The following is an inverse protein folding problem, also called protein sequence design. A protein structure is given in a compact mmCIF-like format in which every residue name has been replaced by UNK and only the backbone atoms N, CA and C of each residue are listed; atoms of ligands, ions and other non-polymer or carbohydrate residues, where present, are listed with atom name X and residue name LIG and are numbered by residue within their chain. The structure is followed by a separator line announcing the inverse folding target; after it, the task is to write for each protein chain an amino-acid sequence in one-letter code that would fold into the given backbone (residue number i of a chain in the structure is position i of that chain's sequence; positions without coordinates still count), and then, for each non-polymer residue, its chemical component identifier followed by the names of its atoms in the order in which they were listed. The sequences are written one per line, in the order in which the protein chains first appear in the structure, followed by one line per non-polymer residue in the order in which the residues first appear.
data_IF_503288343150
#
_entry.id   IF_503288343150
#
_cell.length_a   1.000
_cell.length_b   1.000
_cell.length_c   1.000
_cell.angle_alpha   90.00
_cell.angle_beta   90.00
_cell.angle_gamma   90.00
#
_symmetry.space_group_name_H-M   'P 1'
#
loop_
_entity.id
_entity.type
_entity.pdbx_description
1 polymer ?
#
# COMPACT_ATOMS: atom_id res chain seq x y z
N UNK A 1 -1.45 17.54 -4.00
CA UNK A 1 -1.61 17.51 -5.80
C UNK A 1 -2.74 16.69 -6.56
N UNK A 2 -2.84 14.85 -6.22
CA UNK A 2 -3.93 14.40 -6.74
C UNK A 2 -5.37 14.92 -5.96
N UNK A 3 -4.90 14.83 -4.60
CA UNK A 3 -6.31 15.30 -4.14
C UNK A 3 -7.00 16.06 -4.42
N UNK A 4 -6.17 17.62 -4.82
CA UNK A 4 -5.92 19.13 -5.49
C UNK A 4 -6.72 19.01 -6.97
N UNK A 5 -5.95 18.13 -7.70
CA UNK A 5 -6.05 18.45 -9.07
C UNK A 5 -6.67 17.13 -9.95
N UNK A 6 -6.75 15.74 -9.28
CA UNK A 6 -6.67 14.69 -9.87
C UNK A 6 -8.31 14.38 -10.31
N UNK A 7 -9.06 15.37 -9.67
CA UNK A 7 -10.89 15.36 -9.76
C UNK A 7 -11.48 16.59 -10.07
N UNK A 8 -12.14 16.60 -10.94
CA UNK A 8 -13.19 17.92 -10.84
C UNK A 8 -14.68 17.12 -10.95
N UNK A 9 -15.37 18.48 -10.70
CA UNK A 9 -16.73 18.75 -10.07
C UNK A 9 -17.75 18.16 -11.29
N UNK A 10 -18.29 16.99 -11.30
CA UNK A 10 -19.24 16.64 -12.05
C UNK A 10 -20.78 17.11 -11.72
N UNK A 11 -21.76 16.66 -12.25
CA UNK A 11 -23.21 17.36 -11.78
C UNK A 11 -23.57 16.24 -10.52
N UNK A 12 -22.75 15.15 -10.32
CA UNK A 12 -23.31 14.41 -9.40
C UNK A 12 -21.48 13.41 -8.71
N UNK A 13 -21.26 14.22 -7.91
CA UNK A 13 -20.02 13.62 -7.12
C UNK A 13 -18.83 14.81 -7.80
N UNK A 14 -17.54 13.71 -8.20
CA UNK A 14 -16.29 13.84 -8.72
C UNK A 14 -16.31 12.76 -9.82
N UNK A 15 -15.90 13.31 -11.19
CA UNK A 15 -14.94 12.58 -11.93
C UNK A 15 -13.40 12.72 -11.82
N UNK A 16 -12.78 12.06 -12.73
CA UNK A 16 -11.05 11.97 -13.21
C UNK A 16 -11.09 13.40 -13.64
N UNK A 17 -10.12 14.06 -13.64
CA UNK A 17 -9.38 15.22 -14.49
C UNK A 17 -8.92 14.24 -15.41
N UNK A 18 -8.14 13.33 -15.83
CA UNK A 18 -7.76 12.64 -16.92
C UNK A 18 -8.74 11.37 -17.42
N UNK A 19 -8.72 11.09 -18.51
CA UNK A 19 -9.65 9.96 -19.09
C UNK A 19 -8.88 8.61 -18.37
N UNK A 20 -10.04 7.53 -18.04
CA UNK A 20 -9.47 6.68 -17.12
C UNK A 20 -8.52 5.76 -17.86
N UNK A 21 -8.55 5.71 -18.93
CA UNK A 21 -7.41 4.85 -19.69
C UNK A 21 -6.06 5.41 -19.76
N UNK A 22 -5.26 6.77 -19.15
CA UNK A 22 -4.41 7.41 -18.69
C UNK A 22 -4.27 6.83 -17.77
N UNK A 23 -5.14 6.90 -16.49
CA UNK A 23 -4.78 7.05 -15.10
C UNK A 23 -4.33 5.61 -14.97
N UNK A 24 -5.16 4.30 -15.55
CA UNK A 24 -4.41 2.79 -15.83
C UNK A 24 -3.56 2.56 -16.24
N UNK A 25 -2.86 3.26 -17.02
CA UNK A 25 -1.76 3.23 -17.71
C UNK A 25 -0.35 3.83 -16.88
N UNK A 26 -0.72 4.78 -15.52
CA UNK A 26 -0.03 5.01 -14.59
C UNK A 26 0.40 3.77 -14.10
N UNK A 27 -0.70 3.29 -13.75
CA UNK A 27 -0.83 1.82 -12.56
C UNK A 27 0.30 1.02 -13.41
N UNK A 28 0.26 0.51 -14.29
CA UNK A 28 0.64 0.09 -15.52
C UNK A 28 2.70 0.30 -15.22
N UNK A 29 2.21 1.56 -15.86
CA UNK A 29 3.60 2.00 -15.95
C UNK A 29 4.49 3.03 -15.07
N UNK A 30 3.80 3.06 -14.01
CA UNK A 30 4.84 3.95 -12.78
C UNK A 30 6.07 3.24 -12.30
N UNK A 31 6.94 3.31 -12.56
CA UNK A 31 8.26 2.81 -11.96
C UNK A 31 8.56 3.42 -10.92
N UNK A 32 8.20 2.40 -9.87
CA UNK A 32 8.91 1.87 -9.03
C UNK A 32 10.17 2.71 -8.66
N UNK A 33 10.11 4.38 -7.21
CA UNK A 33 11.21 4.38 -6.55
C UNK A 33 12.24 3.17 -5.77
N UNK A 34 13.39 3.99 -5.99
CA UNK A 34 14.15 2.47 -5.01
C UNK A 34 14.31 3.64 -3.47
N UNK A 35 12.86 3.74 -2.68
CA UNK A 35 12.75 4.52 -1.22
C UNK A 35 13.76 3.59 -0.02
N UNK A 36 14.55 2.85 -0.48
CA UNK A 36 15.23 1.80 0.61
C UNK A 36 16.09 2.62 1.34
N UNK A 37 16.76 3.64 1.03
CA UNK A 37 17.78 4.93 1.74
C UNK A 37 16.88 5.46 2.86
N UNK A 38 15.44 5.87 2.18
CA UNK A 38 14.61 7.02 2.96
C UNK A 38 14.45 6.29 3.91
N UNK A 39 13.62 4.59 3.69
CA UNK A 39 13.40 3.78 5.08
C UNK A 39 14.66 3.61 5.79
N UNK A 40 15.36 3.54 5.52
CA UNK A 40 16.59 3.19 6.56
C UNK A 40 16.87 4.67 7.63
N UNK A 41 16.49 5.60 7.29
CA UNK A 41 16.38 6.79 7.98
C UNK A 41 15.16 7.10 8.65
N UNK A 42 14.07 6.49 9.48
CA UNK A 42 13.21 6.69 9.84
C UNK A 42 13.68 6.05 11.53
N UNK A 43 13.22 6.64 12.59
CA UNK A 43 14.08 6.40 13.46
C UNK A 43 12.71 5.73 14.11
N UNK A 44 11.19 6.25 14.24
CA UNK A 44 10.22 6.31 14.72
C UNK A 44 9.99 4.48 14.56
N UNK A 45 9.63 3.89 16.00
CA UNK A 45 8.66 2.66 15.66
C UNK A 45 7.97 2.68 14.61
N UNK A 46 7.86 1.58 13.62
CA UNK A 46 7.43 1.23 12.62
C UNK A 46 6.60 -0.03 12.62
N UNK A 47 5.58 -0.19 12.30
CA UNK A 47 5.04 -1.75 12.21
C UNK A 47 4.45 -1.94 10.82
N UNK A 48 4.81 -2.66 9.98
CA UNK A 48 4.47 -3.50 8.44
C UNK A 48 3.40 -4.27 8.55
N UNK A 49 2.45 -4.49 8.32
CA UNK A 49 1.01 -4.91 8.04
C UNK A 49 0.45 -5.42 6.84
N UNK A 50 0.79 -6.43 6.18
CA UNK A 50 1.18 -7.20 4.68
C UNK A 50 0.20 -8.57 4.66
N UNK A 51 -0.44 -8.49 3.72
CA UNK A 51 -1.45 -9.20 3.37
C UNK A 51 -0.45 -10.89 2.74
N UNK A 52 -1.22 -11.16 2.06
CA UNK A 52 -0.47 -12.83 0.96
C UNK A 52 0.31 -12.36 0.43
N UNK A 53 1.91 -12.76 0.22
CA UNK A 53 2.37 -12.52 -1.04
C UNK A 53 2.14 -12.84 -2.00
N UNK A 54 2.46 -12.36 -3.44
CA UNK A 54 2.42 -12.56 -4.73
C UNK A 54 3.22 -13.61 -4.98
N UNK A 55 2.15 -14.36 -5.51
CA UNK A 55 2.64 -15.86 -6.15
C UNK A 55 3.13 -15.44 -7.92
N UNK A 56 3.88 -14.83 -8.14
CA UNK A 56 4.31 -14.44 -9.68
C UNK A 56 5.66 -14.32 -9.86
N UNK A 57 5.81 -14.74 -11.12
CA UNK A 57 7.26 -14.95 -11.63
C UNK A 57 7.54 -13.14 -11.69
N UNK A 58 9.35 -13.32 -11.75
CA UNK A 58 9.75 -11.65 -12.04
C UNK A 58 8.77 -11.70 -13.36
N UNK A 59 8.65 -10.25 -13.20
CA UNK A 59 8.08 -9.54 -14.94
C UNK A 59 6.68 -9.87 -15.42
N UNK A 60 6.13 -10.48 -14.56
CA UNK A 60 4.21 -10.75 -14.66
C UNK A 60 4.17 -9.71 -14.08
N UNK A 61 2.87 -8.66 -14.77
CA UNK A 61 1.69 -8.15 -14.30
C UNK A 61 0.71 -8.67 -13.96
N UNK A 62 0.63 -9.03 -12.50
CA UNK A 62 -0.62 -9.57 -11.21
C UNK A 62 -1.41 -8.94 -12.42
N UNK A 63 -2.33 -9.94 -12.66
CA UNK A 63 -3.90 -9.95 -12.87
C UNK A 63 -5.19 -9.72 -11.46
N UNK A 64 -3.91 -10.48 -10.72
CA UNK A 64 -4.88 -10.50 -9.54
C UNK A 64 -4.36 -9.42 -8.76
N UNK A 65 -4.86 -8.46 -8.20
CA UNK A 65 -4.29 -7.35 -7.06
C UNK A 65 -4.70 -7.65 -5.88
N UNK A 66 -5.32 -8.96 -5.30
CA UNK A 66 -5.50 -9.38 -3.93
C UNK A 66 -4.54 -9.70 -3.31
N UNK A 67 -3.21 -9.92 -3.80
CA UNK A 67 -1.59 -9.95 -3.05
C UNK A 67 -0.32 -9.22 -2.57
N UNK A 68 -0.40 -9.86 -2.00
CA UNK A 68 0.56 -8.21 -1.34
C UNK A 68 1.81 -8.03 -2.66
N UNK A 69 2.15 -6.93 -2.68
CA UNK A 69 3.60 -6.36 -3.51
C UNK A 69 4.66 -6.64 -2.85
N UNK A 70 4.11 -6.34 -1.49
CA UNK A 70 5.86 -6.05 -0.41
C UNK A 70 6.23 -6.93 -0.43
N UNK A 71 7.94 -6.62 -0.64
CA UNK A 71 9.13 -7.11 -0.34
C UNK A 71 9.03 -8.07 1.13
N UNK A 72 8.87 -9.72 1.25
CA UNK A 72 8.73 -10.00 1.95
C UNK A 72 10.24 -9.93 3.78
N UNK A 73 11.22 -9.04 3.38
CA UNK A 73 12.18 -8.54 3.72
C UNK A 73 12.14 -6.67 4.15
N UNK A 74 10.95 -6.25 3.78
CA UNK A 74 10.81 -4.96 3.61
C UNK A 74 11.08 -4.54 5.10
N UNK A 75 10.37 -5.06 6.61
CA UNK A 75 10.81 -5.11 7.96
C UNK A 75 11.84 -4.94 8.64
N UNK A 76 13.38 -5.63 7.70
CA UNK A 76 14.83 -5.42 8.16
C UNK A 76 15.08 -4.35 7.68
N UNK A 77 14.92 -3.29 6.91
CA UNK A 77 15.10 -2.37 6.09
C UNK A 77 14.91 -1.35 7.48
N UNK A 78 14.30 -1.48 8.39
CA UNK A 78 13.27 -0.30 9.00
C UNK A 78 14.67 -0.27 10.25
N UNK A 79 14.93 0.90 11.07
CA UNK A 79 15.77 0.33 12.23
C UNK A 79 15.09 -0.10 13.47
N UNK A 80 13.57 0.00 13.54
CA UNK A 80 12.86 0.09 14.86
C UNK A 80 11.38 -0.63 14.13
N UNK A 81 11.34 -1.52 13.26
CA UNK A 81 9.98 -2.43 13.15
C UNK A 81 9.66 -3.66 13.84
N UNK A 82 8.47 -4.28 13.22
CA UNK A 82 7.80 -5.05 13.65
C UNK A 82 7.18 -5.54 12.19
N UNK A 83 7.28 -6.76 11.73
CA UNK A 83 6.47 -7.28 10.94
C UNK A 83 4.98 -8.08 11.25
N UNK A 84 4.14 -7.74 11.00
CA UNK A 84 2.45 -8.44 10.76
C UNK A 84 1.81 -9.19 9.70
N UNK A 85 2.58 -10.43 9.23
CA UNK A 85 1.87 -11.18 8.38
C UNK A 85 0.73 -11.58 8.40
N UNK A 86 0.08 -11.04 7.42
CA UNK A 86 -1.26 -11.81 7.79
C UNK A 86 -2.12 -12.50 5.93
N UNK A 87 -1.35 -14.07 5.92
CA UNK A 87 -1.34 -14.61 5.00
C UNK A 87 -2.90 -15.09 4.29
N UNK A 88 -3.60 -15.13 5.21
CA UNK A 88 -5.34 -15.09 4.83
C UNK A 88 -5.85 -13.81 3.98
N UNK A 89 -5.29 -13.00 4.40
CA UNK A 89 -5.81 -11.77 3.99
C UNK A 89 -5.23 -11.09 2.68
N UNK A 90 -6.17 -10.22 2.20
CA UNK A 90 -6.03 -9.73 0.96
C UNK A 90 -5.61 -8.33 0.69
N UNK A 91 -4.61 -7.80 -0.29
CA UNK A 91 -4.48 -6.58 -0.22
C UNK A 91 -5.25 -5.50 -0.03
N UNK A 92 -6.88 -5.68 0.35
CA UNK A 92 -7.71 -5.14 0.29
C UNK A 92 -8.22 -5.52 1.65
N UNK A 93 -7.89 -5.40 2.43
CA UNK A 93 -8.10 -6.27 4.25
C UNK A 93 -7.78 -4.84 4.81
N UNK A 94 -7.21 -3.51 4.40
CA UNK A 94 -7.98 -2.48 5.02
C UNK A 94 -9.45 -1.66 4.42
N UNK A 95 -9.89 -2.37 3.45
CA UNK A 95 -11.25 -1.97 2.75
C UNK A 95 -12.30 -3.01 3.61
N UNK A 96 -12.24 -4.39 3.29
CA UNK A 96 -12.50 -5.30 3.93
C UNK A 96 -12.65 -5.65 5.15
N UNK A 97 -11.89 -5.49 6.25
CA UNK A 97 -11.96 -5.30 7.56
C UNK A 97 -11.02 -3.60 8.04
N UNK A 98 -11.32 -3.30 7.91
CA UNK A 98 -11.33 -1.51 8.62
C UNK A 98 -11.12 -1.52 10.18
N UNK A 99 -12.08 -2.36 10.82
CA UNK A 99 -11.64 -2.66 12.09
C UNK A 99 -10.60 -2.98 12.70
N UNK A 100 -10.00 -4.37 11.87
CA UNK A 100 -8.93 -4.99 11.85
C UNK A 100 -7.74 -3.78 11.76
N UNK A 101 -7.59 -3.25 10.66
CA UNK A 101 -7.00 -1.80 11.13
C UNK A 101 -6.69 -1.06 11.81
N UNK A 102 -7.58 -0.57 12.45
CA UNK A 102 -8.12 0.70 13.44
C UNK A 102 -7.33 -0.03 14.84
N UNK A 103 -7.53 -1.10 14.71
CA UNK A 103 -7.22 -1.96 16.48
C UNK A 103 -5.41 -2.33 15.78
N UNK A 104 -4.66 -2.72 14.99
CA UNK A 104 -3.38 -2.00 14.95
C UNK A 104 -2.65 -0.91 15.28
N UNK A 105 -3.58 0.22 15.04
CA UNK A 105 -3.20 1.92 15.18
C UNK A 105 -3.30 1.90 16.59
N UNK A 106 -4.49 1.57 17.59
CA UNK A 106 -4.73 1.10 18.82
C UNK A 106 -3.84 0.66 19.61
N UNK A 107 -3.26 -0.78 19.17
CA UNK A 107 -2.26 -1.24 19.51
C UNK A 107 -0.82 -0.39 19.88
N UNK A 108 -1.02 -0.21 18.68
CA UNK A 108 0.45 0.63 18.13
C UNK A 108 0.57 2.26 19.11
N UNK A 109 -0.05 2.68 19.26
CA UNK A 109 -0.91 3.88 20.61
C UNK A 109 -0.62 3.47 21.61
N UNK A 110 -0.85 2.83 22.72
CA UNK A 110 -1.24 1.97 23.45
C UNK A 110 0.17 2.12 24.01
N UNK A 111 1.42 1.40 23.22
CA UNK A 111 2.89 0.89 22.98
C UNK A 111 3.64 2.27 23.35
N UNK A 112 2.92 3.66 23.23
CA UNK A 112 3.73 4.52 23.63
C UNK A 112 3.77 5.04 24.96
#
# INVERSE_FOLDING_TARGET
DYCDYGLVRAEEGYELACPPEVEADVYANAAGTNIYREIAAIEIPVRVVRARPREIAPGEMPRDMSASPTAPDLVSRFRNATDYAMPEATHFFPMEDPGLVARHIEEMLAGF
#
